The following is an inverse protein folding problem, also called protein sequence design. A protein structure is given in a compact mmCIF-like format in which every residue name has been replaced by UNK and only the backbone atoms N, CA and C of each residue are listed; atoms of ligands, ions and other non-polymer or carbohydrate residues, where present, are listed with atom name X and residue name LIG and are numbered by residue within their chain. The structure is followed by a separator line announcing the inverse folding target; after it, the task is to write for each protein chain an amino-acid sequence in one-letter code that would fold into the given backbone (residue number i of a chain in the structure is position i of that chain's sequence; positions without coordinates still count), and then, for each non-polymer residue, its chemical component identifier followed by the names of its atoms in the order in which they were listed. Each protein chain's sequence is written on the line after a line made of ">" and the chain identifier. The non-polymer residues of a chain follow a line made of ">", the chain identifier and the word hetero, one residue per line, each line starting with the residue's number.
data_IF_652157279648
#
_entry.id   IF_652157279648
#
_cell.length_a   1.000
_cell.length_b   1.000
_cell.length_c   1.000
_cell.angle_alpha   90.00
_cell.angle_beta   90.00
_cell.angle_gamma   90.00
#
_symmetry.space_group_name_H-M   'P 1'
#
loop_
_entity.id
_entity.type
_entity.pdbx_description
1 polymer ?
#
# COMPACT_ATOMS: atom_id res chain seq x y z
N UNK A 1 19.61 -21.83 4.95
CA UNK A 1 19.61 -21.19 3.93
C UNK A 1 20.12 -19.69 4.18
N UNK A 2 20.21 -18.86 3.28
CA UNK A 2 20.67 -17.29 3.69
C UNK A 2 19.68 -16.77 3.93
N UNK A 3 19.60 -15.70 5.18
CA UNK A 3 18.31 -15.31 5.61
C UNK A 3 18.17 -13.87 4.52
N UNK A 4 17.10 -13.91 3.88
CA UNK A 4 17.55 -12.67 3.15
C UNK A 4 16.69 -11.25 3.73
N UNK A 5 17.95 -10.01 3.52
CA UNK A 5 17.33 -9.33 4.08
C UNK A 5 15.89 -8.65 3.66
N UNK A 6 15.08 -8.21 4.29
CA UNK A 6 13.83 -7.37 4.66
C UNK A 6 13.97 -6.40 3.21
N UNK A 7 13.34 -6.04 2.48
CA UNK A 7 12.85 -5.62 1.20
C UNK A 7 11.68 -5.00 1.73
N UNK A 8 11.42 -3.44 1.09
CA UNK A 8 10.21 -2.33 1.33
C UNK A 8 10.10 -2.00 0.17
N UNK A 9 9.15 -1.47 0.06
CA UNK A 9 8.37 -0.50 -0.94
C UNK A 9 6.92 0.55 -0.46
N UNK A 10 7.67 1.28 -0.83
CA UNK A 10 6.37 2.54 -0.66
C UNK A 10 5.53 3.23 -1.81
N UNK A 11 4.28 2.82 -2.04
CA UNK A 11 3.56 2.86 -3.30
C UNK A 11 3.26 4.09 -3.32
N UNK A 12 3.59 5.33 -4.07
CA UNK A 12 2.25 6.94 -3.38
C UNK A 12 1.78 7.29 -5.31
N UNK A 13 0.60 7.84 -4.54
CA UNK A 13 0.14 8.72 -5.00
C UNK A 13 -0.17 10.14 -4.60
N UNK A 14 -1.20 10.74 -5.32
CA UNK A 14 -1.79 12.17 -4.39
C UNK A 14 -2.44 12.10 -3.74
N UNK A 15 -3.75 11.21 -3.71
CA UNK A 15 -4.44 11.42 -2.54
C UNK A 15 -4.65 9.98 -1.66
N UNK A 16 -3.71 8.75 -1.80
CA UNK A 16 -3.90 7.64 -1.45
C UNK A 16 -5.20 6.51 -1.49
N UNK A 17 -6.14 7.01 -2.27
CA UNK A 17 -7.11 6.44 -2.28
C UNK A 17 -7.57 5.63 -3.89
N UNK A 18 -6.82 6.03 -4.37
CA UNK A 18 -7.27 5.30 -5.86
C UNK A 18 -6.26 4.42 -6.37
N UNK A 19 -4.99 4.90 -7.05
CA UNK A 19 -3.84 4.52 -7.61
C UNK A 19 -2.94 3.62 -6.44
N UNK A 20 -2.68 3.83 -5.18
CA UNK A 20 -1.46 4.01 -4.56
C UNK A 20 -1.57 2.39 -3.88
N UNK A 21 -3.20 2.67 -3.25
CA UNK A 21 -4.15 1.60 -2.38
C UNK A 21 -3.96 0.15 -3.52
N UNK A 22 -4.37 0.22 -4.49
CA UNK A 22 -4.48 -0.92 -5.74
C UNK A 22 -3.08 -1.62 -5.94
N UNK A 23 -2.42 -0.34 -5.93
CA UNK A 23 -0.85 -0.91 -6.49
C UNK A 23 0.01 -1.77 -4.86
N UNK A 24 -0.16 -1.08 -4.12
CA UNK A 24 -0.25 -2.27 -2.59
C UNK A 24 -0.75 -3.35 -2.24
N UNK A 25 -2.39 -3.48 -2.76
CA UNK A 25 -2.83 -4.90 -2.55
C UNK A 25 -2.33 -5.57 -3.29
N UNK A 26 -2.26 -5.41 -5.16
CA UNK A 26 -1.68 -6.27 -5.88
C UNK A 26 -0.20 -6.44 -5.86
N UNK A 27 0.43 -5.93 -5.10
CA UNK A 27 2.01 -6.15 -4.69
C UNK A 27 1.88 -6.93 -3.37
N UNK A 28 1.35 -6.88 -2.64
CA UNK A 28 1.21 -7.94 -1.44
C UNK A 28 0.66 -9.30 -1.76
N UNK A 29 -0.53 -9.36 -2.96
CA UNK A 29 -0.78 -10.83 -3.61
C UNK A 29 0.05 -11.14 -3.71
N UNK A 30 1.03 -10.87 -4.67
CA UNK A 30 2.43 -11.28 -5.87
C UNK A 30 3.16 -11.88 -5.16
N UNK A 31 3.79 -11.30 -3.75
CA UNK A 31 4.78 -11.83 -2.81
C UNK A 31 4.12 -12.89 -2.06
N UNK A 32 2.88 -12.64 -1.61
CA UNK A 32 1.78 -13.40 -0.93
C UNK A 32 1.87 -15.29 -1.87
N UNK A 33 1.58 -15.23 -2.76
CA UNK A 33 0.92 -16.31 -3.89
C UNK A 33 2.80 -16.90 -3.93
N UNK A 34 3.70 -15.89 -4.08
CA UNK A 34 4.71 -16.44 -4.03
C UNK A 34 5.97 -17.14 -3.03
N UNK A 35 5.03 -16.75 -1.69
CA UNK A 35 5.43 -17.09 -0.37
C UNK A 35 6.95 -16.49 0.01
N UNK A 36 7.20 -15.04 -0.58
CA UNK A 36 7.85 -14.23 0.16
C UNK A 36 7.61 -13.37 0.73
N UNK A 37 6.56 -13.12 1.29
CA UNK A 37 5.88 -11.81 2.27
C UNK A 37 6.60 -11.34 3.15
N UNK A 38 6.93 -12.55 3.35
CA UNK A 38 7.76 -12.34 4.85
C UNK A 38 9.04 -11.00 4.92
N UNK A 39 9.52 -11.74 3.80
CA UNK A 39 10.70 -10.60 3.10
C UNK A 39 10.18 -9.29 2.79
N UNK A 40 9.47 -8.81 2.71
CA UNK A 40 8.70 -7.75 2.13
C UNK A 40 7.95 -6.50 3.28
N UNK A 41 8.16 -5.47 3.52
CA UNK A 41 7.67 -4.33 3.77
C UNK A 41 6.57 -3.80 2.42
N UNK A 42 5.37 -3.73 2.62
CA UNK A 42 4.55 -3.06 1.69
C UNK A 42 3.49 -2.14 2.29
N UNK A 43 3.26 -1.05 1.53
CA UNK A 43 2.44 0.23 1.94
C UNK A 43 2.41 1.09 1.30
N UNK A 44 1.16 2.35 1.02
CA UNK A 44 0.83 3.22 0.58
C UNK A 44 0.84 4.35 0.74
N UNK A 45 0.99 5.35 0.33
CA UNK A 45 0.71 7.16 0.81
C UNK A 45 0.49 7.86 0.12
N UNK A 46 -0.04 8.82 0.18
CA UNK A 46 -0.52 10.24 -0.33
C UNK A 46 0.67 11.20 -0.34
N UNK A 47 0.72 12.54 -1.33
CA UNK A 47 1.89 13.30 -1.57
C UNK A 47 1.30 14.51 -0.83
N UNK A 48 -0.48 14.33 -0.77
CA UNK A 48 -1.03 15.55 -0.12
C UNK A 48 -1.86 14.93 0.78
N UNK A 49 -2.64 15.92 1.79
CA UNK A 49 -3.26 15.81 2.80
C UNK A 49 -5.07 15.15 2.34
N UNK A 50 -5.55 15.74 1.10
CA UNK A 50 -6.41 15.66 0.97
C UNK A 50 -8.00 14.75 1.53
N UNK A 51 -7.09 13.62 1.45
CA UNK A 51 -7.54 12.35 1.87
C UNK A 51 -7.45 11.66 2.83
N UNK A 52 -6.58 12.54 3.89
CA UNK A 52 -6.03 11.26 5.25
C UNK A 52 -7.49 10.61 6.08
N UNK A 53 -7.34 9.70 6.34
CA UNK A 53 -8.16 9.03 7.00
C UNK A 53 -9.52 8.20 6.19
N UNK A 54 -9.21 9.01 5.12
CA UNK A 54 -10.37 7.81 3.47
C UNK A 54 -10.01 6.49 3.84
N UNK A 55 -10.87 5.56 3.70
CA UNK A 55 -11.00 4.57 2.53
C UNK A 55 -10.56 4.69 1.19
N UNK A 56 -10.21 3.70 0.46
CA UNK A 56 -10.21 3.46 -0.84
C UNK A 56 -11.08 3.91 -1.37
N UNK A 57 -11.68 4.88 -3.08
CA UNK A 57 -12.65 4.83 -3.30
C UNK A 57 -12.91 3.70 -3.67
N UNK A 58 -14.55 3.90 -4.23
CA UNK A 58 -15.65 2.30 -4.33
C UNK A 58 -15.08 2.03 -5.46
N UNK A 59 -14.89 2.80 -6.10
CA UNK A 59 -14.49 2.12 -7.82
C UNK A 59 -13.51 1.22 -7.99
N UNK A 60 -12.44 1.85 -7.66
CA UNK A 60 -11.25 0.97 -6.85
C UNK A 60 -11.43 -0.22 -5.95
N UNK A 61 -11.74 -0.45 -5.41
CA UNK A 61 -12.71 -1.35 -4.53
C UNK A 61 -13.60 -2.59 -5.50
N UNK A 62 -14.25 -2.04 -6.27
CA UNK A 62 -14.66 -2.63 -7.18
C UNK A 62 -14.43 -3.34 -8.45
N UNK A 63 -13.06 -2.90 -8.52
CA UNK A 63 -12.79 -3.42 -9.26
C UNK A 63 -11.24 -4.63 -8.44
N UNK A 64 -10.90 -4.36 -7.90
CA UNK A 64 -10.10 -5.52 -6.86
C UNK A 64 -11.00 -6.38 -6.36
N UNK A 65 -12.43 -6.32 -5.54
CA UNK A 65 -13.36 -6.93 -5.92
C UNK A 65 -13.66 -8.15 -6.82
N UNK A 66 -13.77 -7.82 -8.06
CA UNK A 66 -13.85 -8.22 -9.48
C UNK A 66 -12.72 -9.24 -9.67
N UNK A 67 -11.12 -8.73 -9.31
CA UNK A 67 -10.17 -9.32 -9.22
C UNK A 67 -9.96 -10.56 -8.19
N UNK A 68 -10.61 -10.49 -7.08
CA UNK A 68 -10.59 -11.72 -6.00
C UNK A 68 -9.28 -11.16 -5.54
N UNK A 69 -8.96 -10.08 -5.42
CA UNK A 69 -7.81 -9.10 -4.32
C UNK A 69 -8.45 -8.39 -3.39
N UNK A 70 -8.41 -9.17 -2.26
CA UNK A 70 -8.82 -7.93 -1.01
C UNK A 70 -7.97 -6.51 -0.51
N UNK A 71 -8.61 -5.38 -0.60
CA UNK A 71 -8.34 -4.09 0.05
C UNK A 71 -8.55 -3.90 0.69
N UNK A 72 -7.38 -3.49 1.87
CA UNK A 72 -7.94 -2.99 2.93
C UNK A 72 -7.33 -1.24 3.54
N UNK A 73 -7.74 -0.56 3.31
CA UNK A 73 -6.47 0.81 3.62
C UNK A 73 -7.25 1.91 4.33
N UNK A 74 -5.94 2.65 4.90
CA UNK A 74 -6.49 4.04 5.37
C UNK A 74 -5.60 5.28 4.61
N UNK A 75 -6.38 6.01 4.10
CA UNK A 75 -5.38 6.65 3.60
C UNK A 75 -4.41 7.86 4.12
N UNK A 76 -3.12 7.72 4.21
CA UNK A 76 -2.17 8.45 4.69
C UNK A 76 -1.14 9.42 4.01
N UNK A 77 -0.67 10.33 4.66
CA UNK A 77 0.40 11.40 4.07
C UNK A 77 1.55 10.17 4.37
N UNK A 78 2.68 10.44 2.81
CA UNK A 78 3.95 10.11 3.19
C UNK A 78 4.64 10.85 3.78
N UNK A 79 3.74 12.16 4.17
CA UNK A 79 5.19 13.19 5.24
C UNK A 79 4.87 13.04 6.02
N UNK A 80 5.50 12.85 7.23
CA UNK A 80 5.46 13.15 9.07
C UNK A 80 6.62 14.57 8.74
N UNK A 81 5.87 15.51 9.75
CA UNK A 81 7.17 16.36 9.99
C UNK A 81 7.70 16.70 8.62
N UNK A 82 7.74 16.76 7.18
CA UNK A 82 8.30 16.96 6.51
C UNK A 82 9.73 15.75 5.45
N UNK A 83 9.07 14.46 6.51
CA UNK A 83 10.06 13.61 5.88
C UNK A 83 9.45 12.63 5.49
N UNK A 84 9.55 11.99 4.06
CA UNK A 84 8.98 10.59 3.74
C UNK A 84 9.18 9.40 5.24
N UNK A 85 8.47 8.80 5.23
CA UNK A 85 8.46 7.75 6.09
C UNK A 85 7.71 6.19 5.81
N UNK A 86 8.25 5.18 5.64
CA UNK A 86 7.11 4.25 5.79
C UNK A 86 6.59 4.09 6.65
N UNK A 87 5.38 3.38 7.09
CA UNK A 87 4.12 3.77 8.53
C UNK A 87 4.75 2.50 9.56
N UNK A 88 5.46 3.47 10.64
CA UNK A 88 5.96 2.76 11.86
C UNK A 88 4.33 1.84 12.08
N UNK A 89 4.84 0.66 12.45
CA UNK A 89 3.91 -0.49 12.79
C UNK A 89 3.79 -0.56 14.11
#
# INVERSE_FOLDING_TARGET
>A
MAEQATKSVLFVCLGNIYRSPIAEAVFRKLVTDQNISENWRVDSAATSGYEIGNAPDYRGQNCMKRHGIPMSHVARSAKLNGVWRFKSW
#
